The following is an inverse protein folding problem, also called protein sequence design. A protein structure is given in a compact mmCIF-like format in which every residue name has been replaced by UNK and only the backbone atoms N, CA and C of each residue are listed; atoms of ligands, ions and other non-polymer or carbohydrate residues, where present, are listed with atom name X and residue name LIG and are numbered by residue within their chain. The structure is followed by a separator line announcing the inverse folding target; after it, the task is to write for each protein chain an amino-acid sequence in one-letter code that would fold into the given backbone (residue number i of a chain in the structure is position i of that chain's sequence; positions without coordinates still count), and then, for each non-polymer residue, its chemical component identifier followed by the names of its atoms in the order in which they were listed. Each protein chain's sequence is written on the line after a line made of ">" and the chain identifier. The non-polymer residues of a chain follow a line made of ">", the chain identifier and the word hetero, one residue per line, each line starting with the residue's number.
data_IF_653966666794
#
_entry.id   IF_653966666794
#
_cell.length_a   1.000
_cell.length_b   1.000
_cell.length_c   1.000
_cell.angle_alpha   90.00
_cell.angle_beta   90.00
_cell.angle_gamma   90.00
#
_symmetry.space_group_name_H-M   'P 1'
#
loop_
_entity.id
_entity.type
_entity.pdbx_description
1 polymer ?
#
# COMPACT_ATOMS: atom_id res chain seq x y z
N UNK A 1 6.51 23.21 20.64
CA UNK A 1 5.81 21.98 19.48
C UNK A 1 4.34 22.46 18.66
N UNK A 2 4.07 24.07 19.57
CA UNK A 2 2.80 24.17 18.58
C UNK A 2 3.58 24.74 17.27
N UNK A 3 4.47 25.42 17.54
CA UNK A 3 4.78 26.48 15.75
C UNK A 3 5.26 25.42 14.77
N UNK A 4 5.45 23.95 14.96
CA UNK A 4 5.81 22.80 14.16
C UNK A 4 4.17 22.36 13.81
N UNK A 5 2.90 22.04 14.86
CA UNK A 5 2.05 21.50 14.45
C UNK A 5 1.07 23.04 13.20
N UNK A 6 1.22 24.26 13.22
CA UNK A 6 0.49 25.50 12.51
C UNK A 6 1.35 25.26 10.92
N UNK A 7 2.38 24.95 10.97
CA UNK A 7 3.05 24.53 9.78
C UNK A 7 2.39 23.48 9.00
N UNK A 8 1.78 22.39 9.45
CA UNK A 8 1.49 21.57 9.12
C UNK A 8 -0.07 21.34 8.80
N UNK A 9 -0.81 22.14 9.67
CA UNK A 9 -1.75 22.65 9.19
C UNK A 9 -2.31 23.48 8.37
N UNK A 10 -1.61 24.54 7.87
CA UNK A 10 -2.25 25.98 7.33
C UNK A 10 -2.69 25.33 6.13
N UNK A 11 -3.93 25.78 5.92
CA UNK A 11 -5.03 25.70 4.78
C UNK A 11 -4.55 26.93 4.06
N UNK A 12 -3.62 27.83 4.26
CA UNK A 12 -2.97 28.62 3.30
C UNK A 12 -1.63 28.34 2.68
N UNK A 13 -1.62 27.14 3.27
CA UNK A 13 0.11 26.71 2.49
C UNK A 13 -0.52 25.79 0.94
N UNK A 14 -0.15 26.48 0.43
CA UNK A 14 -0.21 26.45 -1.05
C UNK A 14 -0.20 24.85 -1.64
N UNK A 15 -1.48 24.43 -2.34
CA UNK A 15 -1.36 23.17 -2.96
C UNK A 15 0.24 22.43 -3.32
N UNK A 16 0.81 21.58 -2.80
CA UNK A 16 2.29 20.98 -3.04
C UNK A 16 2.76 21.47 -4.82
N UNK A 17 3.21 22.74 -4.70
CA UNK A 17 3.10 22.57 -5.91
C UNK A 17 4.55 21.72 -6.86
N UNK A 18 4.44 21.82 -8.07
CA UNK A 18 5.37 20.88 -8.72
C UNK A 18 6.64 20.72 -8.57
N UNK A 19 7.26 19.87 -7.26
CA UNK A 19 8.06 19.72 -6.25
C UNK A 19 9.47 19.28 -7.85
N UNK A 20 10.53 19.90 -7.75
CA UNK A 20 11.31 19.80 -8.51
C UNK A 20 11.93 18.78 -8.39
N UNK A 21 11.91 17.57 -9.52
CA UNK A 21 12.74 16.39 -9.32
C UNK A 21 14.32 16.44 -8.75
N UNK A 22 15.37 17.48 -8.76
CA UNK A 22 16.36 18.01 -7.93
C UNK A 22 15.99 17.75 -6.55
N UNK A 23 15.24 18.59 -6.02
CA UNK A 23 14.48 19.00 -4.47
C UNK A 23 14.17 17.37 -4.09
N UNK A 24 13.48 16.24 -4.67
CA UNK A 24 12.92 15.51 -5.15
C UNK A 24 14.10 14.31 -4.45
N UNK A 25 15.38 14.39 -5.85
CA UNK A 25 16.53 13.59 -5.43
C UNK A 25 17.43 13.72 -4.24
N UNK A 26 17.26 15.07 -3.40
CA UNK A 26 17.96 15.70 -2.54
C UNK A 26 17.10 14.93 -1.04
N UNK A 27 16.01 15.07 -0.90
CA UNK A 27 15.20 14.38 -0.06
C UNK A 27 14.91 13.00 -0.38
N UNK A 28 15.39 12.17 -1.03
CA UNK A 28 15.69 10.46 -1.73
C UNK A 28 17.17 11.27 -0.71
N UNK A 29 18.06 11.43 -0.84
CA UNK A 29 19.37 11.41 -0.46
C UNK A 29 19.30 11.43 1.12
N UNK A 30 18.58 12.39 1.51
CA UNK A 30 18.16 12.77 3.22
C UNK A 30 18.00 11.17 3.75
N UNK A 31 16.59 10.68 3.15
CA UNK A 31 16.28 9.38 3.47
C UNK A 31 17.53 8.48 3.81
N UNK A 32 17.97 7.98 2.52
CA UNK A 32 19.12 7.36 2.02
C UNK A 32 20.12 7.35 3.29
N UNK A 33 20.75 8.40 3.53
CA UNK A 33 21.63 8.46 4.50
C UNK A 33 21.04 8.04 5.86
N UNK A 34 20.12 8.44 6.33
CA UNK A 34 19.44 8.02 7.89
C UNK A 34 19.49 6.78 7.48
N UNK A 35 18.44 5.83 6.46
CA UNK A 35 18.64 4.54 6.34
C UNK A 35 19.80 3.52 6.67
N UNK A 36 20.98 4.65 5.75
CA UNK A 36 22.38 3.96 5.89
C UNK A 36 22.98 3.74 7.53
N UNK A 37 22.56 4.81 8.32
CA UNK A 37 22.90 5.00 9.51
C UNK A 37 22.29 3.85 10.66
N UNK A 38 21.41 3.36 10.33
CA UNK A 38 20.34 2.06 10.93
C UNK A 38 21.30 1.28 11.28
N UNK A 39 21.15 0.60 12.95
CA UNK A 39 21.48 -0.49 12.78
C UNK A 39 21.90 -1.44 12.28
N UNK A 40 22.89 -2.47 11.53
CA UNK A 40 22.70 -3.27 10.67
C UNK A 40 21.76 -4.76 11.04
N UNK A 41 21.39 -4.88 12.24
CA UNK A 41 20.14 -6.15 12.48
C UNK A 41 18.85 -5.06 12.15
N UNK A 42 18.89 -4.15 11.79
CA UNK A 42 17.60 -3.71 11.10
C UNK A 42 17.48 -3.63 9.20
N UNK A 43 18.31 -4.36 9.02
CA UNK A 43 18.82 -4.80 7.28
C UNK A 43 18.97 -6.31 7.37
N UNK A 44 18.12 -6.42 6.31
CA UNK A 44 18.56 -7.00 5.36
C UNK A 44 18.14 -8.75 5.59
N UNK A 45 16.87 -9.41 6.79
CA UNK A 45 17.31 -10.49 7.07
C UNK A 45 16.07 -11.29 6.56
N UNK A 46 15.83 -12.42 6.74
CA UNK A 46 15.20 -13.88 6.42
C UNK A 46 14.26 -14.11 8.10
N UNK A 47 15.37 -13.68 8.94
CA UNK A 47 14.34 -13.56 10.51
C UNK A 47 14.14 -12.09 10.65
N UNK A 48 14.08 -10.83 9.54
CA UNK A 48 13.87 -9.94 10.46
C UNK A 48 12.91 -9.26 11.21
N UNK A 49 13.34 -8.50 12.25
CA UNK A 49 12.09 -8.29 13.51
C UNK A 49 11.38 -7.65 13.02
N UNK A 50 9.98 -7.44 14.14
CA UNK A 50 8.72 -6.59 13.48
C UNK A 50 9.04 -5.14 13.52
N UNK A 51 9.39 -4.46 14.18
CA UNK A 51 10.16 -3.08 14.01
C UNK A 51 11.16 -3.08 12.62
N UNK A 52 11.69 -3.73 12.38
CA UNK A 52 12.85 -3.56 10.96
C UNK A 52 11.87 -3.71 9.95
N UNK A 53 11.13 -4.62 10.19
CA UNK A 53 10.40 -5.29 8.86
C UNK A 53 9.05 -3.18 8.76
N UNK A 54 8.12 -3.27 10.01
CA UNK A 54 7.52 -1.71 9.96
C UNK A 54 8.98 -0.80 9.35
N UNK A 55 10.19 -0.90 10.02
CA UNK A 55 10.76 0.75 9.35
C UNK A 55 11.12 0.65 8.21
N UNK A 56 11.66 -0.69 7.24
CA UNK A 56 11.93 -0.79 6.09
C UNK A 56 10.69 -0.83 5.17
N UNK A 57 9.33 -0.93 5.76
CA UNK A 57 8.08 -1.06 4.61
C UNK A 57 8.18 0.53 4.64
N UNK A 58 8.00 1.25 5.61
CA UNK A 58 7.55 2.52 5.81
C UNK A 58 8.95 3.14 4.90
N UNK A 59 10.35 3.20 4.87
CA UNK A 59 10.76 3.56 4.30
C UNK A 59 10.90 3.44 2.47
N UNK A 60 10.26 2.13 2.03
CA UNK A 60 10.20 1.85 0.87
C UNK A 60 8.80 2.19 0.21
N UNK A 61 7.74 2.68 1.21
CA UNK A 61 6.41 3.47 0.32
C UNK A 61 7.12 4.99 0.65
N UNK A 62 7.86 5.46 1.51
CA UNK A 62 8.62 7.08 1.24
C UNK A 62 8.81 7.01 -0.18
N UNK A 63 9.69 6.38 -0.30
CA UNK A 63 10.54 5.98 -1.86
C UNK A 63 9.51 5.94 -2.87
N UNK A 64 8.58 5.12 -2.88
CA UNK A 64 7.57 5.56 -3.93
C UNK A 64 6.62 6.49 -3.85
N UNK A 65 6.37 7.30 -2.67
CA UNK A 65 5.55 8.28 -3.41
C UNK A 65 6.58 9.91 -3.52
N UNK A 66 7.43 9.95 -3.15
CA UNK A 66 8.47 10.74 -3.85
C UNK A 66 9.00 10.47 -5.16
N UNK A 67 8.78 9.48 -5.81
CA UNK A 67 9.01 8.85 -6.93
C UNK A 67 7.85 9.07 -7.95
N UNK A 68 6.49 8.16 -7.48
CA UNK A 68 5.48 8.32 -8.29
C UNK A 68 4.90 10.17 -9.54
N UNK A 69 5.09 11.23 -8.79
CA UNK A 69 4.87 12.14 -9.53
C UNK A 69 5.94 12.03 -10.92
N UNK A 70 6.87 11.39 -11.04
CA UNK A 70 7.84 11.24 -11.95
C UNK A 70 8.06 10.13 -13.03
N UNK A 71 6.93 9.51 -12.47
CA UNK A 71 7.05 7.76 -13.43
C UNK A 71 7.31 7.33 -14.79
N UNK A 72 6.56 8.96 -15.50
CA UNK A 72 6.30 9.11 -16.15
C UNK A 72 7.47 9.89 -17.23
N UNK A 73 8.45 10.29 -16.51
CA UNK A 73 9.38 11.62 -17.38
C UNK A 73 10.69 10.63 -17.45
N UNK A 74 11.17 10.73 -18.80
CA UNK A 74 12.25 9.78 -18.42
C UNK A 74 13.65 10.83 -18.54
N UNK A 75 13.22 11.42 -17.16
CA UNK A 75 14.62 12.24 -16.48
C UNK A 75 15.34 11.42 -15.87
N UNK A 76 16.48 11.81 -15.48
CA UNK A 76 18.00 10.87 -14.80
C UNK A 76 18.02 11.68 -13.83
N UNK A 77 18.46 11.73 -12.59
CA UNK A 77 19.06 12.39 -11.74
C UNK A 77 20.23 11.26 -11.13
N UNK A 78 21.14 12.29 -10.05
CA UNK A 78 22.32 11.37 -9.18
C UNK A 78 22.19 11.74 -8.03
N UNK A 79 21.92 10.86 -7.01
CA UNK A 79 22.23 11.17 -5.62
C UNK A 79 22.71 9.75 -5.05
N UNK A 80 23.70 10.10 -4.42
CA UNK A 80 24.68 8.99 -3.26
C UNK A 80 25.02 8.36 -4.20
N UNK A 81 24.82 6.71 -4.11
CA UNK A 81 25.22 5.37 -5.06
C UNK A 81 24.57 5.63 -6.06
N UNK A 82 23.01 5.80 -6.47
CA UNK A 82 22.24 6.18 -7.42
C UNK A 82 23.11 7.30 -8.32
N UNK A 83 23.83 6.59 -9.62
CA UNK A 83 24.49 7.55 -10.59
C UNK A 83 23.26 7.28 -11.56
N UNK A 84 22.55 8.21 -12.35
CA UNK A 84 22.29 8.51 -13.83
C UNK A 84 20.92 7.21 -13.71
N UNK A 85 19.66 7.69 -12.42
CA UNK A 85 19.18 6.84 -11.87
C UNK A 85 17.69 7.79 -12.13
N UNK A 86 16.43 6.55 -12.54
CA UNK A 86 15.36 7.23 -13.29
C UNK A 86 14.10 6.96 -11.71
N UNK A 87 13.36 7.96 -11.73
CA UNK A 87 12.40 7.47 -10.72
C UNK A 87 11.78 6.17 -10.97
N UNK A 88 11.41 5.91 -12.21
CA UNK A 88 10.54 4.57 -12.46
C UNK A 88 11.48 3.23 -11.43
N UNK A 89 13.10 3.13 -11.83
CA UNK A 89 13.71 2.09 -11.42
C UNK A 89 13.55 2.41 -10.14
N UNK A 90 13.95 3.55 -9.27
CA UNK A 90 14.03 3.11 -7.59
C UNK A 90 12.29 2.94 -7.28
N UNK A 91 11.22 3.15 -7.84
CA UNK A 91 10.03 2.39 -7.92
C UNK A 91 9.85 1.52 -7.91
N UNK A 92 10.36 0.76 -9.03
CA UNK A 92 10.50 -0.64 -9.26
C UNK A 92 10.92 -1.00 -7.94
N UNK A 93 12.20 -1.18 -7.36
CA UNK A 93 13.07 -1.83 -6.98
C UNK A 93 12.17 -1.66 -5.23
N UNK A 94 11.56 -0.09 -4.78
CA UNK A 94 10.84 -0.35 -3.44
C UNK A 94 9.41 -1.31 -3.85
N UNK A 95 8.72 -1.26 -4.73
CA UNK A 95 8.07 -2.04 -5.22
C UNK A 95 8.21 -3.54 -4.47
N UNK A 96 9.25 -3.77 -5.12
CA UNK A 96 9.59 -5.81 -5.14
C UNK A 96 9.92 -5.64 -3.98
N UNK A 97 10.49 -4.69 -3.07
CA UNK A 97 10.88 -4.40 -1.19
C UNK A 97 9.69 -4.77 -0.55
N UNK A 98 8.86 -4.38 -0.57
CA UNK A 98 7.19 -4.08 -0.10
C UNK A 98 6.45 -5.09 0.05
N UNK A 99 6.70 -5.89 -1.77
CA UNK A 99 5.73 -6.91 -1.55
C UNK A 99 6.73 -8.32 -0.78
N UNK A 100 8.24 -8.15 -1.02
CA UNK A 100 8.95 -9.01 -0.28
C UNK A 100 9.14 -9.10 1.41
N UNK A 101 8.79 -7.84 1.46
CA UNK A 101 8.44 -7.87 3.36
C UNK A 101 7.53 -8.50 3.70
N UNK A 102 6.14 -7.93 2.58
CA UNK A 102 4.90 -8.71 3.14
C UNK A 102 4.84 -10.00 2.43
N UNK A 103 5.52 -10.39 1.91
CA UNK A 103 5.46 -12.31 1.77
C UNK A 103 6.47 -12.54 3.09
N UNK A 104 7.43 -12.47 3.38
CA UNK A 104 8.76 -12.94 4.40
C UNK A 104 7.99 -12.55 5.64
N UNK A 105 7.68 -11.47 5.83
CA UNK A 105 7.14 -10.95 7.32
C UNK A 105 5.86 -11.21 7.69
N UNK A 106 4.66 -11.38 7.09
CA UNK A 106 3.67 -11.66 7.31
C UNK A 106 2.93 -12.81 7.18
N UNK A 107 3.39 -13.11 6.50
CA UNK A 107 3.16 -14.78 6.20
C UNK A 107 4.10 -15.67 7.45
N UNK A 108 4.56 -15.12 7.87
CA UNK A 108 5.27 -15.75 9.58
C UNK A 108 4.65 -15.14 11.06
N UNK A 109 3.94 -14.16 10.58
CA UNK A 109 2.87 -13.27 11.74
C UNK A 109 1.66 -13.60 12.00
N UNK A 110 1.17 -14.04 10.73
CA UNK A 110 -0.03 -14.10 10.84
C UNK A 110 -0.64 -14.58 12.31
N UNK A 111 -1.92 -14.40 12.52
CA UNK A 111 -2.36 -14.41 14.06
C UNK A 111 -1.81 -14.12 14.82
N UNK A 112 -0.38 -13.85 15.05
CA UNK A 112 0.25 -13.28 16.09
C UNK A 112 -0.61 -11.66 16.77
N UNK A 113 0.28 -11.41 17.76
CA UNK A 113 -0.26 -9.95 18.30
C UNK A 113 0.59 -8.97 17.48
N UNK A 114 1.78 -9.23 16.35
CA UNK A 114 2.37 -9.00 15.68
C UNK A 114 1.88 -8.11 14.60
N UNK A 115 1.15 -9.29 14.07
CA UNK A 115 0.12 -8.24 12.67
C UNK A 115 -1.31 -7.89 13.56
N UNK A 116 -1.41 -7.48 14.25
CA UNK A 116 -2.59 -6.66 14.86
C UNK A 116 -2.32 -5.61 14.57
N UNK A 117 -0.71 -4.71 14.77
CA UNK A 117 -1.02 -3.39 14.43
C UNK A 117 -1.16 -2.25 12.99
N UNK A 118 -2.06 -1.73 13.54
CA UNK A 118 -2.16 -0.47 12.36
C UNK A 118 -0.91 -0.08 11.71
N UNK A 119 0.08 0.08 12.02
CA UNK A 119 1.42 0.75 11.87
C UNK A 119 1.44 0.09 10.66
N UNK A 120 1.75 -0.76 10.70
CA UNK A 120 1.94 -2.15 9.28
C UNK A 120 0.99 -1.48 7.88
N UNK A 121 -0.64 -1.07 7.96
CA UNK A 121 -1.37 -0.85 6.71
C UNK A 121 -1.02 -0.86 5.62
N UNK A 122 -0.07 0.38 5.35
CA UNK A 122 1.06 0.87 4.14
C UNK A 122 1.43 -0.17 3.09
N UNK A 123 2.05 -0.89 4.11
CA UNK A 123 2.91 -2.18 3.48
C UNK A 123 2.00 -3.41 2.76
N UNK A 124 0.93 -3.95 3.26
CA UNK A 124 -0.09 -4.68 2.40
C UNK A 124 -0.60 -3.56 1.63
N UNK A 125 -1.10 -2.72 1.92
CA UNK A 125 -1.79 -1.82 0.73
C UNK A 125 -1.11 -1.71 -0.44
N UNK A 126 -0.24 -0.96 0.01
CA UNK A 126 0.67 -1.29 -1.32
C UNK A 126 1.15 -2.39 -2.37
N UNK A 127 1.63 -3.38 -1.38
CA UNK A 127 1.79 -4.81 -1.95
C UNK A 127 0.63 -5.70 -2.66
N UNK A 128 -0.48 -5.19 -2.04
CA UNK A 128 -1.51 -5.57 -3.12
C UNK A 128 -2.29 -4.39 -4.26
N UNK A 129 -1.98 -3.53 -4.27
CA UNK A 129 -1.82 -2.71 -5.42
C UNK A 129 -0.60 -2.49 -6.45
N UNK A 130 0.29 -3.35 -6.13
CA UNK A 130 1.51 -3.98 -6.40
C UNK A 130 1.20 -5.22 -7.35
N UNK A 131 0.53 -6.24 -6.50
CA UNK A 131 -0.05 -7.32 -6.87
C UNK A 131 -1.00 -7.32 -8.27
N UNK A 132 -1.78 -6.19 -8.43
CA UNK A 132 -2.40 -6.32 -9.52
C UNK A 132 -2.02 -6.63 -11.25
N UNK A 133 -0.76 -5.94 -11.12
CA UNK A 133 -0.15 -5.28 -12.49
C UNK A 133 1.57 -5.27 -11.95
N UNK A 134 2.08 -5.75 -10.65
CA UNK A 134 3.21 -4.92 -10.74
C UNK A 134 4.47 -6.11 -11.68
N UNK A 135 6.04 -6.03 -10.83
CA UNK A 135 6.80 -6.64 -11.63
C UNK A 135 7.21 -8.00 -11.59
N UNK A 136 6.39 -8.69 -10.75
CA UNK A 136 6.24 -10.08 -10.08
C UNK A 136 6.08 -11.08 -11.78
N UNK A 137 6.80 -12.21 -11.92
CA UNK A 137 7.07 -13.04 -13.10
C UNK A 137 6.18 -14.00 -13.32
N UNK A 138 5.13 -14.13 -12.64
CA UNK A 138 3.66 -15.20 -12.70
C UNK A 138 2.31 -14.19 -12.22
N UNK A 139 1.55 -14.74 -12.96
CA UNK A 139 0.29 -14.34 -12.73
C UNK A 139 -0.12 -15.24 -11.10
N UNK A 140 0.23 -16.28 -11.79
CA UNK A 140 -0.14 -17.35 -10.09
C UNK A 140 0.68 -16.50 -8.69
N UNK A 141 2.09 -16.18 -9.13
CA UNK A 141 2.40 -15.46 -8.02
C UNK A 141 1.94 -14.01 -7.34
N UNK A 142 1.58 -13.25 -8.48
CA UNK A 142 0.64 -12.11 -8.08
C UNK A 142 -0.58 -11.73 -7.60
N UNK A 143 -1.37 -13.42 -7.43
CA UNK A 143 -2.70 -13.83 -6.84
C UNK A 143 -2.23 -14.46 -5.19
N UNK A 144 -1.00 -15.22 -5.06
CA UNK A 144 -0.66 -15.43 -3.81
C UNK A 144 -0.13 -14.48 -3.10
N UNK A 145 0.49 -13.27 -3.46
CA UNK A 145 1.07 -12.38 -2.81
C UNK A 145 -0.50 -11.69 -2.15
N UNK A 146 -0.95 -10.95 -3.48
CA UNK A 146 -2.20 -10.34 -3.16
C UNK A 146 -3.17 -11.17 -2.03
N UNK A 147 -3.61 -12.26 -2.08
CA UNK A 147 -4.11 -12.95 -1.08
C UNK A 147 -3.41 -13.02 0.61
N UNK A 148 -2.11 -13.02 -0.05
CA UNK A 148 -1.34 -12.58 1.61
C UNK A 148 -2.02 -11.16 2.39
N UNK A 149 -1.88 -10.46 1.43
CA UNK A 149 -2.63 -8.65 1.62
C UNK A 149 -4.13 -8.69 2.53
N UNK A 150 -4.88 -9.83 1.62
CA UNK A 150 -6.16 -9.75 2.30
C UNK A 150 -5.94 -10.55 3.96
N UNK A 151 -5.22 -11.67 3.57
CA UNK A 151 -5.16 -11.98 5.03
C UNK A 151 -4.54 -11.13 6.02
N UNK A 152 -3.56 -10.18 5.81
CA UNK A 152 -3.30 -9.47 6.69
C UNK A 152 -3.82 -7.81 6.95
N UNK A 153 -5.12 -8.06 6.07
CA UNK A 153 -6.06 -6.89 6.60
C UNK A 153 -7.13 -7.79 7.33
N UNK A 154 -7.25 -8.62 7.31
CA UNK A 154 -8.44 -9.69 8.70
C UNK A 154 -7.68 -9.60 9.59
N UNK A 155 -5.92 -9.67 10.00
CA UNK A 155 -5.44 -9.82 11.09
C UNK A 155 -4.89 -8.15 11.75
N UNK A 156 -5.66 -7.15 11.51
CA UNK A 156 -5.29 -6.25 12.02
C UNK A 156 -6.21 -5.45 13.02
N UNK A 157 -5.88 -5.07 14.37
CA UNK A 157 -6.16 -5.01 16.07
C UNK A 157 -7.89 -4.11 15.71
N UNK A 158 -8.09 -4.01 14.38
CA UNK A 158 -9.05 -2.76 14.84
C UNK A 158 -10.93 -3.68 14.48
N UNK A 159 -11.72 -2.85 14.17
CA UNK A 159 -12.98 -3.69 14.10
C UNK A 159 -13.09 -4.36 13.34
N UNK A 160 -14.14 -5.62 13.30
CA UNK A 160 -14.15 -6.50 11.87
C UNK A 160 -14.64 -5.55 10.54
N UNK A 161 -15.52 -4.34 11.13
CA UNK A 161 -16.11 -3.72 9.77
C UNK A 161 -15.32 -3.11 8.88
N UNK A 162 -14.10 -2.80 9.64
CA UNK A 162 -13.09 -2.03 9.05
C UNK A 162 -11.99 -2.79 8.22
N UNK A 163 -12.06 -4.40 8.73
CA UNK A 163 -11.31 -4.80 8.24
C UNK A 163 -11.98 -5.52 6.70
N UNK A 164 -12.96 -5.84 6.76
CA UNK A 164 -14.21 -6.16 5.67
C UNK A 164 -14.05 -5.20 4.29
N UNK A 165 -13.96 -4.07 4.70
CA UNK A 165 -14.20 -2.88 4.18
C UNK A 165 -12.84 -3.03 2.82
N UNK A 166 -11.79 -3.09 3.99
CA UNK A 166 -10.59 -3.12 3.09
C UNK A 166 -10.39 -4.14 2.26
N UNK A 167 -10.96 -5.69 2.17
CA UNK A 167 -10.58 -6.43 1.73
C UNK A 167 -11.40 -6.12 0.83
N UNK A 168 -12.99 -6.09 0.90
CA UNK A 168 -13.99 -5.63 -0.56
C UNK A 168 -13.62 -4.37 -1.44
N UNK A 169 -12.51 -3.38 -1.06
CA UNK A 169 -12.01 -2.56 -1.53
C UNK A 169 -11.24 -2.78 -2.52
N UNK A 170 -10.20 -3.60 -1.77
CA UNK A 170 -8.79 -4.65 -2.60
C UNK A 170 -9.63 -5.35 -3.68
N UNK A 171 -10.80 -5.94 -3.48
CA UNK A 171 -11.05 -6.92 -4.37
C UNK A 171 -11.20 -6.45 -5.63
N UNK A 172 -12.92 -5.80 -5.34
CA UNK A 172 -12.78 -4.63 -6.69
C UNK A 172 -11.75 -3.83 -7.77
N UNK A 173 -10.96 -3.75 -7.04
CA UNK A 173 -9.66 -3.32 -7.70
C UNK A 173 -9.19 -4.51 -8.33
N UNK A 174 -9.01 -5.66 -7.85
CA UNK A 174 -8.85 -7.14 -8.34
C UNK A 174 -9.34 -7.82 -9.93
N UNK A 175 -10.87 -7.32 -9.30
CA UNK A 175 -11.65 -7.95 -10.31
C UNK A 175 -11.53 -6.67 -11.46
N UNK A 176 -11.43 -5.98 -11.45
CA UNK A 176 -11.21 -4.64 -12.56
C UNK A 176 -9.64 -4.94 -13.35
N UNK A 177 -8.44 -4.67 -12.53
CA UNK A 177 -7.42 -5.37 -13.36
C UNK A 177 -7.56 -6.82 -13.84
N UNK A 178 -8.58 -7.67 -13.62
CA UNK A 178 -8.71 -9.24 -13.82
C UNK A 178 -7.76 -9.88 -13.26
N UNK A 179 -7.20 -9.70 -12.28
CA UNK A 179 -6.37 -10.31 -11.32
C UNK A 179 -7.33 -11.61 -10.91
N UNK A 180 -8.76 -11.88 -10.79
CA UNK A 180 -9.55 -12.40 -10.44
C UNK A 180 -10.90 -12.30 -10.76
N UNK A 181 -11.71 -13.25 -11.37
CA UNK A 181 -12.95 -13.60 -11.38
C UNK A 181 -13.80 -13.00 -10.14
N UNK A 182 -15.06 -12.67 -10.61
CA UNK A 182 -16.48 -12.64 -9.13
C UNK A 182 -16.37 -13.88 -8.58
N UNK A 183 -16.20 -14.66 -9.29
CA UNK A 183 -16.64 -16.19 -8.30
C UNK A 183 -15.07 -16.23 -7.63
N UNK A 184 -14.09 -16.09 -7.88
CA UNK A 184 -12.81 -16.31 -7.29
C UNK A 184 -12.88 -15.28 -5.74
N UNK A 185 -12.87 -14.05 -6.12
CA UNK A 185 -13.32 -13.06 -4.91
C UNK A 185 -14.03 -13.25 -3.88
N UNK A 186 -15.70 -13.85 -4.26
CA UNK A 186 -16.64 -14.74 -3.58
C UNK A 186 -15.93 -15.47 -2.70
N UNK A 187 -15.45 -16.37 -3.21
CA UNK A 187 -14.78 -17.49 -2.56
C UNK A 187 -13.47 -17.59 -1.78
N UNK A 188 -12.56 -16.31 -2.07
CA UNK A 188 -11.69 -15.99 -1.13
C UNK A 188 -12.42 -15.12 0.41
N UNK A 189 -13.14 -14.22 -0.11
CA UNK A 189 -13.94 -13.87 1.07
C UNK A 189 -14.47 -14.27 1.83
N UNK A 190 -15.58 -15.61 1.30
CA UNK A 190 -15.87 -16.21 2.70
C UNK A 190 -14.91 -17.06 3.24
N UNK A 191 -13.51 -17.44 2.32
CA UNK A 191 -12.41 -18.37 3.13
C UNK A 191 -11.99 -17.46 4.58
N UNK A 192 -12.13 -16.17 4.43
CA UNK A 192 -11.51 -15.20 5.25
C UNK A 192 -12.71 -14.90 6.11
N UNK A 193 -13.56 -15.25 6.14
CA UNK A 193 -15.08 -15.21 7.14
C UNK A 193 -15.84 -13.97 7.02
N UNK A 194 -15.30 -13.25 5.68
CA UNK A 194 -15.91 -11.89 5.51
C UNK A 194 -17.69 -12.17 4.95
N UNK A 195 -17.93 -11.49 5.79
CA UNK A 195 -19.54 -11.70 5.48
C UNK A 195 -19.51 -10.33 4.01
N UNK A 196 -20.74 -11.27 2.95
CA UNK A 196 -20.69 -10.30 1.68
C UNK A 196 -21.13 -9.45 1.30
N UNK A 197 -22.77 -10.31 2.65
CA UNK A 197 -23.70 -9.99 2.39
C UNK A 197 -24.23 -8.29 3.27
N UNK A 198 -23.08 -8.33 4.45
CA UNK A 198 -23.28 -7.13 5.63
C UNK A 198 -23.52 -5.81 4.52
N UNK A 199 -25.10 -5.35 5.04
CA UNK A 199 -25.21 -3.91 5.44
C UNK A 199 -24.01 -3.13 6.46
N UNK A 200 -22.53 -2.65 6.15
CA UNK A 200 -22.11 -2.19 6.58
C UNK A 200 -22.22 -1.14 6.58
N UNK A 201 -23.38 -0.64 7.60
CA UNK A 201 -23.52 0.71 8.00
C UNK A 201 -22.23 1.65 8.38
N UNK A 202 -21.89 2.70 7.44
CA UNK A 202 -20.93 3.68 7.34
C UNK A 202 -21.34 4.61 9.00
N UNK A 203 -21.29 3.66 10.02
CA UNK A 203 -21.58 3.88 11.13
C UNK A 203 -20.21 4.77 11.41
N UNK A 204 -20.41 6.60 11.56
CA UNK A 204 -19.69 7.55 11.95
C UNK A 204 -18.17 7.46 11.09
N UNK A 205 -18.00 7.74 9.42
CA UNK A 205 -16.78 7.68 8.96
C UNK A 205 -15.44 7.62 10.05
N UNK A 206 -14.95 6.52 11.14
CA UNK A 206 -13.77 7.07 12.07
C UNK A 206 -12.64 7.63 10.74
N UNK A 207 -12.27 6.94 9.95
CA UNK A 207 -11.68 7.76 8.73
C UNK A 207 -11.62 7.24 7.15
N UNK A 208 -11.55 8.24 6.36
CA UNK A 208 -11.27 7.90 5.07
C UNK A 208 -10.01 7.61 4.54
N UNK A 209 -9.47 6.33 4.08
CA UNK A 209 -8.78 5.52 4.05
C UNK A 209 -8.11 5.58 2.24
N UNK A 210 -7.43 6.10 1.83
CA UNK A 210 -7.01 5.53 0.32
C UNK A 210 -6.19 4.27 0.55
N UNK A 211 -6.86 3.40 -0.51
CA UNK A 211 -6.38 2.21 -1.03
C UNK A 211 -6.48 2.37 -2.58
N UNK A 212 -6.62 2.31 -3.15
CA UNK A 212 -6.20 2.96 -4.65
C UNK A 212 -5.55 3.72 -5.02
N UNK A 213 -4.14 3.32 -4.72
CA UNK A 213 -3.23 4.40 -4.96
C UNK A 213 -2.98 4.70 -6.78
N UNK A 214 -3.06 3.89 -7.63
CA UNK A 214 -3.14 4.80 -8.87
C UNK A 214 -4.04 5.54 -9.00
N UNK A 215 -5.61 5.38 -8.97
CA UNK A 215 -6.71 6.24 -8.95
C UNK A 215 -6.50 7.48 -8.10
N UNK A 216 -6.17 7.07 -7.01
CA UNK A 216 -5.63 8.60 -6.16
C UNK A 216 -4.71 9.85 -6.69
N UNK A 217 -4.55 9.67 -7.57
CA UNK A 217 -3.61 10.47 -8.39
C UNK A 217 -4.54 11.46 -9.27
N UNK A 218 -5.24 10.85 -9.83
CA UNK A 218 -6.37 11.31 -10.86
C UNK A 218 -7.23 11.58 -10.24
N UNK A 219 -7.83 11.00 -9.24
CA UNK A 219 -9.53 11.02 -9.07
C UNK A 219 -9.12 10.97 -7.13
N UNK A 220 -8.67 11.32 -5.81
CA UNK A 220 -8.27 11.31 -4.65
C UNK A 220 -9.85 11.13 -4.26
N UNK A 221 -10.97 11.54 -4.27
CA UNK A 221 -12.15 11.02 -3.31
C UNK A 221 -12.74 9.75 -4.06
N UNK A 222 -12.32 9.11 -5.12
CA UNK A 222 -12.66 7.99 -5.53
C UNK A 222 -12.02 6.69 -5.20
N UNK A 223 -10.80 7.21 -4.75
CA UNK A 223 -9.75 6.26 -4.27
C UNK A 223 -10.14 5.56 -3.05
N UNK A 224 -10.55 6.10 -2.18
CA UNK A 224 -11.44 5.54 -0.87
C UNK A 224 -11.75 4.33 -0.70
N UNK A 225 -11.25 3.76 0.47
CA UNK A 225 -11.82 2.23 0.87
C UNK A 225 -13.15 2.34 0.39
N UNK A 226 -13.93 2.85 1.25
CA UNK A 226 -15.74 3.33 1.48
C UNK A 226 -16.45 3.14 0.09
N UNK A 227 -15.34 3.85 -1.13
CA UNK A 227 -15.99 4.19 -2.33
C UNK A 227 -16.00 2.96 -2.79
N UNK A 228 -14.49 2.41 -3.17
CA UNK A 228 -14.20 1.00 -3.70
C UNK A 228 -15.46 -0.09 -3.05
N UNK A 229 -15.21 -0.08 -1.32
CA UNK A 229 -16.22 -1.13 -0.88
C UNK A 229 -17.74 -0.59 -1.75
N UNK A 230 -18.21 0.05 -1.78
CA UNK A 230 -19.81 0.38 -2.40
C UNK A 230 -19.33 -0.20 -3.74
N UNK A 231 -18.56 0.15 -4.96
CA UNK A 231 -18.53 -0.32 -5.96
C UNK A 231 -18.15 -1.96 -5.84
N UNK A 232 -17.95 -2.49 -5.16
CA UNK A 232 -17.59 -3.84 -5.08
C UNK A 232 -18.90 -4.33 -4.68
N UNK A 233 -20.12 -3.79 -4.15
CA UNK A 233 -21.28 -4.50 -3.31
C UNK A 233 -22.40 -4.22 -5.15
N UNK A 234 -22.59 -3.45 -5.69
CA UNK A 234 -22.84 -2.79 -6.81
C UNK A 234 -22.15 -4.25 -7.78
N UNK A 235 -21.01 -4.49 -7.89
CA UNK A 235 -20.01 -5.44 -8.93
C UNK A 235 -20.57 -6.85 -8.92
N UNK A 236 -21.03 -7.10 -7.23
CA UNK A 236 -21.51 -8.67 -7.12
C UNK A 236 -22.55 -8.79 -6.87
N UNK A 237 -23.90 -7.48 -7.15
CA UNK A 237 -25.19 -7.88 -6.89
C UNK A 237 -25.40 -7.98 -8.44
N UNK A 238 -24.33 -7.91 -9.58
CA UNK A 238 -24.70 -8.48 -10.85
C UNK A 238 -24.50 -9.18 -11.17
N UNK A 239 -25.44 -10.32 -11.55
CA UNK A 239 -24.71 -11.83 -12.07
C UNK A 239 -23.65 -12.00 -12.83
N UNK A 240 -23.07 -12.91 -13.57
CA UNK A 240 -22.21 -12.67 -14.42
C UNK A 240 -23.63 -13.65 -15.61
N UNK A 241 -23.86 -12.95 -16.61
CA UNK A 241 -25.09 -13.74 -17.67
C UNK A 241 -24.11 -14.18 -18.57
#
# INVERSE_FOLDING_TARGET
>A
MQGVLSAYLDPACPPIQKVPLASVAEKYGRLLTWATSLDPSLTRSKDMPHHAAVIQGAFHSMVMELMRPFLFQNRKFTVGPCRDARPKDLFRSSSIRVVEITRLYYARVQGTAMSRSMCCFIVPAYAANISLSGPSATAERRRSDFRTCMGAFMDFGVAQPMKEQLVRGAMVMAVHKKLFTKAECRAIMLDLGCDIRSNMSTGENLTTLTMDFERAVEAPTSSSVEVLADEFKTIMAVEDS
#
